data_IF_650201688244
#
_entry.id   IF_650201688244
#
_cell.length_a   1.000
_cell.length_b   1.000
_cell.length_c   1.000
_cell.angle_alpha   90.00
_cell.angle_beta   90.00
_cell.angle_gamma   90.00
#
_symmetry.space_group_name_H-M   'P 1'
#
loop_
_entity.id
_entity.type
_entity.pdbx_description
1 polymer ?
#
# COMPACT_ATOMS: atom_id res chain seq x y z
N UNK A 1 2.88 11.96 -2.38
CA UNK A 1 2.83 11.00 -1.38
C UNK A 1 1.45 11.13 -0.81
N UNK A 2 0.74 10.02 -0.66
CA UNK A 2 -0.52 9.99 -0.25
C UNK A 2 -0.78 8.57 0.15
N UNK A 3 -1.63 8.36 1.74
CA UNK A 3 -2.06 7.07 2.13
C UNK A 3 -3.53 7.45 2.36
N UNK A 4 -4.13 6.88 2.89
CA UNK A 4 -5.87 6.82 3.39
C UNK A 4 -6.59 5.51 3.34
N UNK A 5 -7.73 5.26 3.91
CA UNK A 5 -7.93 3.83 4.58
C UNK A 5 -9.88 4.62 4.22
N UNK A 6 -10.53 3.52 3.59
CA UNK A 6 -12.00 3.18 3.19
C UNK A 6 -12.80 2.89 3.94
N UNK A 7 -13.86 3.31 4.31
CA UNK A 7 -14.66 2.74 5.09
C UNK A 7 -15.30 1.19 5.55
N UNK A 8 -14.52 0.80 4.62
CA UNK A 8 -14.84 -0.85 4.22
C UNK A 8 -13.26 -1.58 4.32
N UNK A 9 -12.49 -0.58 5.45
CA UNK A 9 -11.12 -1.10 5.54
C UNK A 9 -10.21 -1.41 5.06
N UNK A 10 -10.39 -1.17 3.78
CA UNK A 10 -8.96 -1.28 2.26
C UNK A 10 -8.26 0.18 2.86
N UNK A 11 -6.98 -0.47 3.05
CA UNK A 11 -5.58 0.24 3.05
C UNK A 11 -5.05 0.61 1.79
N UNK A 12 -4.94 2.15 1.39
CA UNK A 12 -4.39 2.26 0.21
C UNK A 12 -3.06 3.42 0.32
N UNK A 13 -2.27 2.65 -0.18
CA UNK A 13 -0.91 3.46 -0.76
C UNK A 13 -0.23 3.90 -2.10
N UNK A 14 -0.10 5.54 -2.13
CA UNK A 14 0.26 5.50 -3.21
C UNK A 14 2.06 4.83 -3.35
N UNK A 15 2.04 4.89 -4.77
CA UNK A 15 4.04 4.83 -5.26
C UNK A 15 5.03 5.45 -4.63
N UNK A 16 5.05 6.76 -4.30
CA UNK A 16 5.73 7.93 -4.03
C UNK A 16 5.89 8.15 -2.71
N UNK A 17 4.63 7.33 -1.81
CA UNK A 17 4.63 7.18 -0.56
C UNK A 17 5.86 5.85 -0.26
N UNK A 18 5.67 4.82 -1.04
CA UNK A 18 6.77 3.95 -1.00
C UNK A 18 8.07 4.24 -1.51
N UNK A 19 8.60 4.86 -1.92
CA UNK A 19 9.70 5.26 -3.05
C UNK A 19 10.44 6.09 -2.31
N UNK A 20 9.52 7.16 -1.54
CA UNK A 20 10.52 7.83 -1.14
C UNK A 20 9.97 7.83 0.76
N UNK A 21 9.58 6.27 1.35
CA UNK A 21 9.52 6.07 2.61
C UNK A 21 11.41 5.69 2.39
N UNK A 22 12.55 6.04 3.70
CA UNK A 22 13.55 5.18 4.03
C UNK A 22 13.33 4.16 4.19
N UNK A 23 12.72 3.57 5.60
CA UNK A 23 12.14 2.23 6.26
C UNK A 23 11.12 1.72 6.59
N UNK A 24 10.77 0.62 7.13
CA UNK A 24 9.38 0.68 7.14
C UNK A 24 8.66 0.58 8.23
N UNK A 25 9.62 1.62 9.29
CA UNK A 25 8.69 2.71 10.24
C UNK A 25 7.76 3.59 9.55
N UNK A 26 8.51 4.17 8.78
CA UNK A 26 7.86 5.19 7.51
C UNK A 26 6.41 4.96 7.84
N UNK A 27 6.14 3.38 6.64
CA UNK A 27 4.92 2.97 6.71
C UNK A 27 4.20 2.95 7.70
N UNK A 28 5.08 2.16 8.72
CA UNK A 28 4.59 1.57 9.79
C UNK A 28 3.70 2.84 10.68
N UNK A 29 4.05 4.07 10.57
CA UNK A 29 3.97 5.51 10.66
C UNK A 29 2.88 5.84 10.54
N UNK A 30 2.55 5.72 9.00
CA UNK A 30 1.56 6.26 8.12
C UNK A 30 0.00 5.61 8.34
N UNK A 31 0.56 4.14 8.14
CA UNK A 31 -0.36 2.95 8.58
C UNK A 31 -1.54 3.32 9.70
N UNK A 32 -0.72 2.92 10.73
CA UNK A 32 -0.79 3.53 12.60
C UNK A 32 -1.62 4.84 12.61
N UNK A 33 -1.57 5.60 11.57
CA UNK A 33 -1.53 7.31 11.36
C UNK A 33 -3.57 7.04 10.93
N UNK A 34 -3.30 6.24 9.60
CA UNK A 34 -5.06 5.85 8.97
C UNK A 34 -5.44 4.33 9.74
N UNK A 35 -5.12 3.85 10.72
CA UNK A 35 -5.70 2.77 11.72
C UNK A 35 -6.41 3.90 12.65
N UNK A 36 -5.54 4.71 12.86
CA UNK A 36 -6.51 5.79 14.08
C UNK A 36 -7.39 6.66 13.59
N UNK A 37 -7.50 6.87 12.15
CA UNK A 37 -8.66 7.23 11.45
C UNK A 37 -9.69 6.07 11.58
N UNK A 38 -9.62 5.04 11.34
CA UNK A 38 -10.45 4.16 11.32
C UNK A 38 -11.65 3.57 12.64
N UNK A 39 -10.55 3.72 13.51
CA UNK A 39 -11.07 3.13 14.88
C UNK A 39 -11.60 4.49 15.83
N UNK A 40 -11.20 5.35 15.22
CA UNK A 40 -12.13 6.93 15.77
C UNK A 40 -13.01 6.97 15.29
N UNK A 41 -13.76 6.45 14.03
CA UNK A 41 -14.98 6.44 13.02
C UNK A 41 -14.71 7.66 12.26
N UNK A 42 -13.94 8.39 12.10
CA UNK A 42 -13.78 9.97 12.00
C UNK A 42 -14.66 9.94 10.15
N UNK A 43 -14.36 8.60 9.36
CA UNK A 43 -15.35 8.63 8.11
C UNK A 43 -16.51 9.30 8.51
N UNK A 44 -17.26 8.37 9.58
CA UNK A 44 -18.78 8.34 9.87
C UNK A 44 -19.13 9.96 10.32
N UNK A 45 -18.33 10.58 11.20
CA UNK A 45 -18.16 11.61 11.87
C UNK A 45 -18.18 12.57 10.72
N UNK A 46 -17.34 12.79 10.30
CA UNK A 46 -17.00 13.87 8.90
C UNK A 46 -18.02 13.70 8.13
N UNK A 47 -19.20 12.80 7.80
CA UNK A 47 -19.85 12.86 6.85
C UNK A 47 -21.25 13.72 7.90
N UNK A 48 -21.18 13.41 9.13
CA UNK A 48 -22.22 13.72 10.23
C UNK A 48 -22.49 15.30 9.95
N UNK A 49 -20.96 16.09 10.49
CA UNK A 49 -20.49 17.30 10.17
C UNK A 49 -20.56 18.12 9.49
N UNK A 50 -19.93 17.25 8.14
CA UNK A 50 -20.26 18.03 6.85
C UNK A 50 -21.58 18.04 6.65
N UNK A 51 -22.85 17.55 6.88
CA UNK A 51 -24.33 17.84 6.99
C UNK A 51 -24.80 18.18 7.53
N UNK A 52 -24.03 18.73 8.79
CA UNK A 52 -24.14 19.51 10.19
C UNK A 52 -24.01 20.87 9.39
N UNK A 53 -22.83 21.12 8.99
CA UNK A 53 -22.25 22.74 8.47
C UNK A 53 -23.17 23.08 7.12
N UNK A 54 -23.36 22.15 6.13
CA UNK A 54 -24.27 22.54 5.09
C UNK A 54 -25.43 23.14 5.94
N UNK A 55 -26.48 22.26 6.55
CA UNK A 55 -27.39 22.93 6.89
C UNK A 55 -27.69 24.34 7.56
N UNK A 56 -26.35 24.22 8.69
CA UNK A 56 -26.28 25.58 9.37
C UNK A 56 -25.82 27.04 8.55
N UNK A 57 -25.23 26.52 7.57
CA UNK A 57 -24.86 27.70 6.31
C UNK A 57 -26.45 27.87 5.33
N UNK A 58 -26.83 26.61 5.37
CA UNK A 58 -28.87 27.00 4.45
C UNK A 58 -29.34 27.85 5.55
N UNK A 59 -29.93 27.72 6.69
CA UNK A 59 -30.18 28.08 8.15
C UNK A 59 -29.56 29.87 7.78
N UNK A 60 -28.03 29.67 8.13
CA UNK A 60 -28.04 31.40 7.85
C UNK A 60 -28.09 32.26 6.65
N UNK A 61 -28.19 31.50 5.46
CA UNK A 61 -28.71 31.96 4.21
C UNK A 61 -29.82 32.82 4.61
N UNK A 62 -31.07 31.74 4.88
CA UNK A 62 -32.65 32.34 4.94
C UNK A 62 -32.54 32.96 5.73
N UNK A 63 -31.77 33.18 6.81
CA UNK A 63 -32.12 34.37 8.05
C UNK A 63 -31.49 35.23 7.08
N UNK A 64 -30.70 35.78 6.49
CA UNK A 64 -30.04 36.56 6.00
C UNK A 64 -31.01 37.39 5.06
N UNK A 65 -31.28 36.55 4.29
CA UNK A 65 -32.71 36.71 3.35
C UNK A 65 -33.56 37.55 3.75
N UNK A 66 -33.83 36.86 4.85
CA UNK A 66 -35.22 37.31 5.32
C UNK A 66 -34.97 38.86 6.29
N UNK A 67 -33.60 39.04 6.84
CA UNK A 67 -33.19 40.24 7.31
C UNK A 67 -33.00 41.20 5.90
N UNK A 68 -32.43 40.92 5.21
CA UNK A 68 -32.41 42.00 3.78
C UNK A 68 -33.85 42.36 3.64
N UNK A 69 -34.52 41.39 2.95
CA UNK A 69 -35.99 41.78 2.71
C UNK A 69 -36.52 42.65 4.08
N UNK A 70 -36.20 42.51 4.84
CA UNK A 70 -36.93 43.27 6.55
C UNK A 70 -36.07 44.62 6.65
N UNK A 71 -35.43 44.97 5.40
CA UNK A 71 -34.85 46.20 5.45
C UNK A 71 -33.58 46.67 6.08
N UNK A 72 -33.11 45.71 6.56
CA UNK A 72 -31.73 45.43 7.49
C UNK A 72 -30.57 44.83 6.59
N UNK A 73 -30.47 45.58 5.61
CA UNK A 73 -29.01 44.56 5.00
C UNK A 73 -27.87 44.36 5.26
N UNK A 74 -27.35 45.13 5.93
CA UNK A 74 -26.19 45.31 7.11
C UNK A 74 -25.95 43.80 7.89
N UNK A 75 -27.24 43.88 8.60
CA UNK A 75 -27.70 42.79 9.41
C UNK A 75 -27.71 41.48 8.72
N UNK A 76 -28.23 40.86 7.40
CA UNK A 76 -28.47 40.18 6.47
C UNK A 76 -27.22 39.61 6.18
N UNK A 77 -26.24 40.76 5.56
CA UNK A 77 -24.64 40.41 5.10
C UNK A 77 -23.41 40.02 6.28
N UNK A 78 -23.58 40.69 7.40
CA UNK A 78 -23.23 40.12 9.04
C UNK A 78 -23.62 38.44 9.07
N UNK A 79 -25.14 38.11 8.79
CA UNK A 79 -25.43 36.79 9.03
C UNK A 79 -24.91 35.91 8.03
N UNK A 80 -24.82 36.29 6.74
CA UNK A 80 -24.05 35.39 5.72
C UNK A 80 -22.55 35.10 5.85
N UNK A 81 -21.74 35.89 6.15
CA UNK A 81 -20.61 36.42 6.50
C UNK A 81 -20.12 35.37 7.86
N UNK A 82 -20.96 35.63 9.03
CA UNK A 82 -20.68 35.04 10.09
C UNK A 82 -21.16 33.63 10.18
N UNK A 83 -21.87 33.26 9.79
CA UNK A 83 -22.47 31.75 9.31
C UNK A 83 -21.72 31.00 9.01
N UNK A 84 -21.31 31.46 7.38
CA UNK A 84 -20.08 31.18 7.16
C UNK A 84 -18.85 30.60 7.14
N UNK A 85 -18.22 31.82 8.26
CA UNK A 85 -16.87 31.62 8.58
C UNK A 85 -17.29 30.55 10.35
N UNK A 86 -18.26 30.67 10.77
CA UNK A 86 -18.19 30.11 12.14
C UNK A 86 -18.29 28.31 11.58
N UNK A 87 -19.73 28.19 10.41
CA UNK A 87 -19.14 26.47 9.58
C UNK A 87 -17.69 26.11 9.53
N UNK A 88 -16.77 26.98 9.03
CA UNK A 88 -15.71 26.72 8.32
C UNK A 88 -14.77 26.76 9.28
N UNK A 89 -14.65 27.30 10.88
CA UNK A 89 -13.61 27.85 11.28
C UNK A 89 -14.33 25.98 12.78
N UNK A 90 -15.39 25.70 12.25
CA UNK A 90 -16.01 24.44 13.12
C UNK A 90 -15.76 23.10 12.29
N UNK A 91 -15.38 23.04 11.50
CA UNK A 91 -15.29 21.79 11.00
C UNK A 91 -13.42 22.17 10.53
N UNK A 92 -12.83 22.94 10.81
CA UNK A 92 -11.67 22.93 10.70
C UNK A 92 -10.91 22.61 12.03
N UNK A 93 -11.85 23.05 13.31
CA UNK A 93 -11.61 22.38 15.02
C UNK A 93 -12.30 21.23 15.22
N UNK A 94 -12.96 20.57 13.94
CA UNK A 94 -13.39 19.32 14.26
C UNK A 94 -12.35 18.04 13.38
N UNK A 95 -11.76 18.45 12.41
CA UNK A 95 -10.65 17.75 11.52
C UNK A 95 -9.20 17.69 12.33
N UNK A 96 -8.94 19.05 13.03
CA UNK A 96 -7.56 18.91 13.91
C UNK A 96 -7.98 18.28 15.19
N UNK A 97 -8.74 18.00 16.29
CA UNK A 97 -9.03 17.39 16.85
C UNK A 97 -9.42 15.59 16.44
N UNK A 98 -9.48 15.19 15.40
CA UNK A 98 -9.33 13.88 14.40
C UNK A 98 -8.27 13.51 14.08
N UNK A 99 -7.38 14.45 13.61
CA UNK A 99 -5.76 14.30 13.13
C UNK A 99 -4.93 13.66 14.57
N UNK A 100 -5.38 15.07 15.89
CA UNK A 100 -5.29 15.04 16.85
C UNK A 100 -5.14 13.08 17.45
N UNK A 101 -6.48 12.97 17.17
CA UNK A 101 -6.62 11.67 17.73
C UNK A 101 -6.12 10.61 17.50
N UNK A 102 -6.09 10.90 16.14
CA UNK A 102 -5.07 9.50 14.79
C UNK A 102 -3.48 9.11 15.04
N UNK A 103 -3.23 10.90 15.48
CA UNK A 103 -1.70 10.40 16.08
C UNK A 103 -1.11 9.93 17.58
N UNK A 104 -2.10 10.27 18.14
CA UNK A 104 -2.17 9.05 19.27
C UNK A 104 -2.36 7.88 19.55
N UNK A 105 -3.19 7.86 18.87
CA UNK A 105 -3.27 6.36 17.79
C UNK A 105 -1.85 5.62 17.69
N UNK A 106 -1.77 6.15 16.25
CA UNK A 106 -0.07 6.01 15.87
C UNK A 106 1.16 5.93 17.16
N UNK A 107 1.05 7.03 17.55
CA UNK A 107 2.20 6.89 18.70
C UNK A 107 1.79 5.22 19.70
N UNK A 108 1.12 5.74 20.22
CA UNK A 108 0.41 4.28 20.97
C UNK A 108 0.79 2.43 19.87
N UNK A 109 0.18 2.60 18.76
CA UNK A 109 0.22 1.57 18.30
C UNK A 109 2.30 1.13 17.46
N UNK A 110 2.93 2.15 17.27
CA UNK A 110 3.83 1.95 17.08
C UNK A 110 4.68 2.15 18.24
N UNK A 111 4.68 2.52 19.44
CA UNK A 111 5.62 2.16 20.84
C UNK A 111 4.81 0.92 21.14
N UNK A 112 3.62 0.16 21.02
CA UNK A 112 3.56 -1.15 21.25
C UNK A 112 3.94 -2.17 20.92
N UNK A 113 4.32 -1.90 19.59
CA UNK A 113 5.04 -2.77 18.30
C UNK A 113 6.14 -2.63 18.03
N UNK A 114 7.11 -2.06 18.58
CA UNK A 114 8.22 -1.47 19.00
C UNK A 114 9.11 -0.86 17.66
N UNK A 115 8.63 -0.01 16.86
CA UNK A 115 8.44 0.38 15.71
C UNK A 115 8.86 2.14 16.66
N UNK A 116 9.82 2.55 15.26
CA UNK A 116 10.57 3.96 15.48
C UNK A 116 9.44 5.17 15.47
N UNK A 117 9.20 6.36 16.35
CA UNK A 117 8.41 6.83 16.01
C UNK A 117 8.84 8.39 14.79
N UNK A 118 10.42 7.87 14.91
CA UNK A 118 10.88 8.88 13.71
C UNK A 118 10.45 8.48 12.27
N UNK A 119 10.01 7.16 12.04
CA UNK A 119 8.92 7.13 10.79
C UNK A 119 8.22 7.95 10.23
N UNK A 120 7.21 8.20 11.56
CA UNK A 120 5.82 9.13 11.14
C UNK A 120 6.35 10.56 10.98
N UNK A 121 7.66 10.78 11.63
CA UNK A 121 7.91 12.17 12.00
C UNK A 121 8.35 12.16 10.72
N UNK A 122 9.97 11.28 10.02
CA UNK A 122 10.22 11.61 8.27
C UNK A 122 9.36 12.13 7.65
N UNK A 123 7.92 10.66 7.35
CA UNK A 123 6.95 11.18 6.37
C UNK A 123 6.34 12.42 6.58
N UNK A 124 5.95 12.52 7.76
CA UNK A 124 5.49 14.36 7.80
C UNK A 124 6.39 15.57 7.62
N UNK A 125 7.87 15.08 7.47
CA UNK A 125 8.41 16.44 7.60
C UNK A 125 8.67 16.38 5.53
N UNK A 126 9.19 14.99 5.01
CA UNK A 126 9.05 15.63 3.83
C UNK A 126 7.72 16.06 3.08
N UNK A 127 6.56 15.91 3.53
CA UNK A 127 4.98 16.03 3.40
C UNK A 127 5.38 17.60 3.54
N UNK A 128 5.71 18.31 4.60
CA UNK A 128 5.48 19.53 4.72
C UNK A 128 6.87 20.33 4.13
N UNK A 129 7.83 19.90 3.64
CA UNK A 129 9.12 20.60 3.07
C UNK A 129 8.21 20.34 1.52
N UNK A 130 7.27 19.89 1.17
CA UNK A 130 6.88 19.40 -0.12
C UNK A 130 5.80 20.48 -0.65
N UNK A 131 5.62 21.10 0.61
CA UNK A 131 4.15 22.07 0.46
C UNK A 131 5.05 23.52 0.35
N UNK A 132 6.00 23.72 1.16
CA UNK A 132 6.81 24.92 1.11
C UNK A 132 7.41 24.74 -0.41
N UNK A 133 7.88 23.77 -0.96
CA UNK A 133 7.71 24.17 -2.66
C UNK A 133 6.40 24.57 -3.28
N UNK A 134 5.39 25.01 -3.09
CA UNK A 134 4.18 24.96 -3.91
C UNK A 134 3.70 23.70 -4.43
N UNK A 135 4.33 22.62 -4.20
CA UNK A 135 3.28 21.38 -4.56
C UNK A 135 2.05 21.07 -4.13
N UNK A 136 0.88 21.18 -4.35
CA UNK A 136 -0.46 20.79 -3.65
C UNK A 136 -0.33 19.65 -3.82
N UNK A 137 -0.06 19.29 -2.30
CA UNK A 137 -0.23 17.18 -2.03
C UNK A 137 -1.90 17.04 -1.84
N UNK A 138 -2.05 16.35 -2.36
CA UNK A 138 -3.87 15.90 -2.03
C UNK A 138 -3.63 15.55 -0.18
N UNK A 139 -2.75 14.46 0.41
CA UNK A 139 -3.12 14.34 1.61
C UNK A 139 -3.13 15.50 2.60
N UNK A 140 -2.54 16.88 2.38
CA UNK A 140 -3.04 18.09 3.32
C UNK A 140 -4.30 18.52 2.96
N UNK A 141 -5.13 18.13 2.15
CA UNK A 141 -6.37 18.89 1.72
C UNK A 141 -7.46 17.43 2.79
N UNK A 142 -6.86 16.38 3.06
CA UNK A 142 -7.57 15.24 3.80
C UNK A 142 -7.01 15.03 5.07
N UNK A 143 -5.45 15.52 5.10
CA UNK A 143 -4.90 15.86 6.77
C UNK A 143 -4.08 16.81 6.89
N UNK A 144 -4.59 17.87 7.38
CA UNK A 144 -4.07 19.13 7.38
C UNK A 144 -2.85 18.87 8.76
N UNK A 145 -1.61 18.88 7.83
CA UNK A 145 -0.31 19.09 8.96
C UNK A 145 -0.17 20.71 9.49
N UNK A 146 0.12 20.55 10.70
CA UNK A 146 0.63 21.19 11.17
C UNK A 146 2.59 21.00 12.09
N UNK A 147 3.35 22.09 12.37
CA UNK A 147 4.45 22.13 12.79
C UNK A 147 3.82 21.44 14.00
N UNK A 148 3.19 21.97 15.10
CA UNK A 148 2.40 21.55 16.10
C UNK A 148 2.30 20.08 16.27
N UNK A 149 1.67 19.21 15.44
CA UNK A 149 1.41 17.60 15.05
C UNK A 149 2.76 16.96 15.17
N UNK A 150 3.64 17.69 14.53
CA UNK A 150 5.43 16.82 14.17
C UNK A 150 6.29 17.03 15.96
N UNK A 151 6.17 18.12 16.48
CA UNK A 151 6.17 18.73 17.92
C UNK A 151 5.88 17.81 18.99
N UNK A 152 4.72 17.71 18.89
CA UNK A 152 3.57 16.45 19.96
C UNK A 152 4.13 14.99 19.72
N UNK A 153 4.39 14.68 18.41
CA UNK A 153 5.06 13.75 18.11
C UNK A 153 6.42 12.91 18.78
N UNK A 154 7.15 14.36 18.31
CA UNK A 154 8.71 13.90 18.70
C UNK A 154 8.90 14.49 20.36
N UNK A 155 8.07 14.59 20.91
CA UNK A 155 8.31 14.60 22.63
C UNK A 155 7.67 13.36 22.91
N UNK A 156 7.10 12.54 22.46
CA UNK A 156 6.40 11.31 22.72
C UNK A 156 7.81 10.43 22.20
N UNK A 157 8.94 10.43 22.04
CA UNK A 157 9.87 9.92 21.31
C UNK A 157 10.79 9.48 22.85
N UNK A 158 10.93 10.24 23.39
CA UNK A 158 11.48 10.38 24.80
C UNK A 158 11.24 9.36 25.90
N UNK A 159 10.52 8.91 25.99
CA UNK A 159 9.06 8.25 27.09
C UNK A 159 9.20 7.20 26.37
N UNK A 160 9.37 6.24 25.50
CA UNK A 160 8.75 5.25 25.23
C UNK A 160 9.93 4.21 24.25
N UNK A 161 11.15 3.57 24.21
CA UNK A 161 11.69 3.49 23.17
C UNK A 161 12.03 1.74 23.66
N UNK A 162 11.43 0.59 23.67
CA UNK A 162 12.20 -0.26 23.27
C UNK A 162 11.70 -0.96 21.82
N UNK A 163 12.63 -0.34 21.25
CA UNK A 163 12.32 -0.79 19.67
C UNK A 163 12.59 -2.16 19.21
N UNK A 164 12.34 -2.87 18.52
CA UNK A 164 12.36 -3.73 17.81
C UNK A 164 13.62 -4.18 16.34
N UNK A 165 14.14 -5.18 16.51
CA UNK A 165 14.85 -5.14 15.58
C UNK A 165 13.95 -5.42 14.15
N UNK A 166 14.06 -4.74 13.28
CA UNK A 166 13.70 -4.83 11.69
C UNK A 166 14.10 -4.55 10.78
N UNK A 167 15.75 -5.05 10.87
CA UNK A 167 16.54 -5.18 10.26
C UNK A 167 15.94 -6.19 8.97
N UNK A 168 14.88 -7.61 9.20
CA UNK A 168 15.24 -8.08 8.30
C UNK A 168 13.73 -7.30 7.10
N UNK A 169 12.79 -6.52 8.10
CA UNK A 169 11.63 -6.05 7.61
C UNK A 169 12.17 -4.89 6.11
N UNK A 170 13.47 -3.98 6.87
CA UNK A 170 14.09 -2.60 6.10
C UNK A 170 14.78 -3.42 4.40
N UNK A 171 15.64 -4.89 4.81
CA UNK A 171 16.04 -5.37 3.86
C UNK A 171 14.61 -6.16 2.53
N UNK A 172 13.61 -6.77 3.48
CA UNK A 172 12.78 -6.93 2.37
C UNK A 172 11.71 -5.95 2.05
N UNK A 173 11.92 -4.47 2.44
CA UNK A 173 11.12 -3.40 2.10
C UNK A 173 11.92 -2.59 0.70
N UNK A 174 13.53 -2.86 1.21
CA UNK A 174 14.27 -2.29 0.28
C UNK A 174 14.01 -3.19 -1.53
N UNK A 175 13.88 -4.39 -1.40
CA UNK A 175 13.39 -4.91 -2.37
C UNK A 175 12.43 -4.98 -3.02
N UNK A 176 11.27 -4.62 -2.47
CA UNK A 176 10.07 -3.81 -2.78
C UNK A 176 9.99 -2.50 -3.34
N UNK A 177 10.71 -1.85 -2.87
CA UNK A 177 11.32 -0.33 -3.39
C UNK A 177 12.12 -0.42 -5.08
N UNK A 178 13.12 -2.01 -5.41
CA UNK A 178 13.88 -1.72 -6.19
C UNK A 178 12.94 -2.60 -7.17
N UNK A 179 12.15 -3.59 -6.73
CA UNK A 179 10.50 -3.66 -7.90
C UNK A 179 10.26 -2.49 -8.60
N UNK A 180 9.78 -2.01 -7.78
CA UNK A 180 9.07 -0.69 -8.05
C UNK A 180 9.60 0.03 -9.01
N UNK A 181 11.08 0.63 -8.42
CA UNK A 181 12.02 1.52 -9.18
C UNK A 181 12.04 0.88 -10.58
N UNK A 182 12.39 -0.67 -10.58
CA UNK A 182 12.35 -1.06 -12.20
C UNK A 182 11.10 -1.02 -12.97
N UNK A 183 9.71 -1.29 -12.38
CA UNK A 183 8.94 -1.05 -13.05
C UNK A 183 8.38 0.35 -13.74
N UNK A 184 9.33 1.60 -13.08
CA UNK A 184 9.07 2.34 -13.41
C UNK A 184 9.81 3.47 -14.11
N UNK A 185 11.23 3.17 -13.55
CA UNK A 185 12.71 4.12 -14.03
C UNK A 185 13.19 3.39 -15.55
N UNK A 186 13.77 4.16 -15.93
CA UNK A 186 15.00 3.91 -16.99
C UNK A 186 15.96 3.37 -16.42
N UNK A 187 17.00 2.81 -17.32
CA UNK A 187 18.06 1.94 -17.05
C UNK A 187 18.91 2.81 -15.77
N UNK A 188 18.86 3.68 -17.11
CA UNK A 188 19.93 5.22 -16.30
C UNK A 188 19.70 5.60 -14.72
N UNK A 189 18.39 5.47 -14.82
CA UNK A 189 18.09 6.40 -13.48
C UNK A 189 17.86 4.60 -12.47
N UNK A 190 18.47 4.07 -12.49
CA UNK A 190 18.60 2.76 -11.84
C UNK A 190 19.70 2.21 -11.69
N UNK A 191 20.64 2.79 -12.11
CA UNK A 191 22.11 2.48 -12.05
C UNK A 191 22.33 4.04 -11.02
N UNK A 192 21.84 5.17 -11.36
CA UNK A 192 22.49 6.26 -10.85
C UNK A 192 21.59 6.22 -9.19
N UNK A 193 20.59 5.48 -8.94
CA UNK A 193 19.98 5.02 -7.51
C UNK A 193 21.22 4.22 -6.85
N UNK A 194 20.98 2.73 -7.66
CA UNK A 194 21.79 2.13 -7.37
C UNK A 194 23.26 1.92 -7.98
N UNK A 195 24.64 2.77 -7.66
CA UNK A 195 25.90 2.70 -8.54
C UNK A 195 26.08 1.15 -8.11
N UNK A 196 26.39 1.10 -6.91
CA UNK A 196 27.09 -0.34 -6.21
C UNK A 196 26.38 -1.79 -6.89
N UNK A 197 27.08 -2.76 -7.03
CA UNK A 197 26.92 -4.05 -7.69
C UNK A 197 26.17 -4.68 -6.48
N UNK A 198 24.78 -4.30 -5.71
CA UNK A 198 23.89 -4.61 -5.13
C UNK A 198 22.95 -5.59 -5.27
N UNK A 199 22.37 -6.45 -4.53
CA UNK A 199 21.04 -7.19 -4.69
C UNK A 199 19.84 -6.28 -5.36
N UNK A 200 19.54 -4.80 -4.83
CA UNK A 200 18.61 -4.05 -5.46
C UNK A 200 18.73 -3.45 -6.45
N UNK A 201 19.91 -3.42 -6.74
CA UNK A 201 20.07 -3.06 -8.37
C UNK A 201 19.60 -4.43 -9.36
N UNK A 202 20.36 -5.55 -9.15
CA UNK A 202 20.36 -6.19 -9.74
C UNK A 202 18.45 -6.95 -9.89
N UNK A 203 17.63 -6.70 -8.77
CA UNK A 203 16.95 -6.88 -8.30
C UNK A 203 15.68 -6.16 -9.45
N UNK A 204 15.83 -4.62 -9.63
CA UNK A 204 15.25 -3.74 -10.09
C UNK A 204 15.23 -3.65 -11.93
N UNK A 205 16.86 -4.26 -11.96
CA UNK A 205 17.17 -4.74 -13.55
C UNK A 205 16.65 -5.92 -14.15
N UNK A 206 15.77 -7.10 -13.23
CA UNK A 206 14.94 -7.74 -13.49
C UNK A 206 13.86 -7.56 -14.31
N UNK A 207 13.09 -6.43 -13.05
CA UNK A 207 11.91 -6.02 -13.54
C UNK A 207 11.47 -4.64 -15.19
N UNK A 208 12.98 -4.13 -14.98
CA UNK A 208 13.30 -3.23 -16.32
C UNK A 208 13.67 -3.92 -17.43
N UNK A 209 14.64 -5.23 -17.41
CA UNK A 209 14.13 -5.76 -18.57
C UNK A 209 13.49 -6.57 -18.68
N UNK A 210 12.44 -7.05 -18.08
CA UNK A 210 11.20 -8.10 -18.33
C UNK A 210 10.18 -6.94 -18.51
N UNK A 211 10.12 -5.57 -18.21
CA UNK A 211 8.84 -4.98 -19.09
C UNK A 211 9.17 -4.60 -20.55
N UNK A 212 10.66 -4.59 -20.70
CA UNK A 212 11.19 -4.31 -21.72
C UNK A 212 11.14 -5.30 -22.83
N UNK A 213 10.63 -6.55 -22.70
CA UNK A 213 10.58 -8.02 -22.99
C UNK A 213 11.76 -8.62 -23.41
N UNK A 214 13.38 -7.88 -22.87
CA UNK A 214 14.56 -8.51 -22.33
C UNK A 214 14.63 -9.75 -21.33
N UNK A 215 13.75 -10.82 -21.83
CA UNK A 215 13.77 -12.15 -21.26
C UNK A 215 14.94 -12.47 -20.52
N UNK A 216 16.18 -12.72 -21.34
CA UNK A 216 17.70 -13.77 -21.42
C UNK A 216 17.99 -12.54 -20.31
N UNK A 217 18.02 -11.24 -20.24
CA UNK A 217 19.01 -10.52 -19.62
C UNK A 217 17.58 -10.65 -17.92
N UNK A 218 16.52 -10.24 -18.17
CA UNK A 218 16.05 -10.22 -16.90
C UNK A 218 16.40 -11.87 -16.04
N UNK A 219 16.37 -12.94 -16.94
CA UNK A 219 16.77 -14.46 -16.36
C UNK A 219 18.26 -14.09 -15.34
N UNK A 220 19.13 -13.42 -16.17
CA UNK A 220 20.39 -13.39 -16.27
C UNK A 220 20.33 -12.40 -14.38
N UNK A 221 19.41 -11.10 -14.48
CA UNK A 221 19.76 -10.90 -13.15
C UNK A 221 19.02 -11.29 -12.01
N UNK A 222 18.18 -11.96 -12.38
CA UNK A 222 17.54 -12.94 -11.02
C UNK A 222 17.99 -13.70 -10.71
N UNK A 223 19.33 -14.50 -11.39
CA UNK A 223 20.32 -15.41 -11.01
C UNK A 223 21.13 -14.65 -9.97
N UNK A 224 21.87 -13.77 -10.47
CA UNK A 224 22.73 -12.57 -9.46
C UNK A 224 21.78 -12.39 -8.59
N UNK A 225 20.62 -12.09 -8.33
CA UNK A 225 19.74 -12.06 -6.64
C UNK A 225 20.09 -13.46 -6.21
N UNK A 226 20.04 -14.40 -6.81
CA UNK A 226 19.89 -16.01 -5.95
C UNK A 226 20.83 -16.03 -5.57
N UNK A 227 22.12 -15.56 -6.42
CA UNK A 227 23.65 -15.49 -6.00
C UNK A 227 24.08 -14.94 -4.61
N UNK A 228 23.30 -14.22 -4.67
CA UNK A 228 23.36 -13.25 -3.06
C UNK A 228 22.16 -13.41 -2.26
N UNK A 229 21.96 -14.13 -2.23
CA UNK A 229 20.47 -14.90 -1.22
C UNK A 229 18.94 -15.96 -1.72
N UNK A 230 19.89 -17.02 -1.47
CA UNK A 230 19.68 -18.80 -1.98
C UNK A 230 18.47 -19.08 -1.68
N UNK A 231 17.75 -18.55 -0.63
CA UNK A 231 17.07 -18.53 0.47
C UNK A 231 15.87 -17.75 0.42
N UNK A 232 15.72 -16.79 -0.15
CA UNK A 232 14.84 -16.08 -0.93
C UNK A 232 13.60 -16.52 -1.99
N UNK A 233 12.64 -16.88 -1.56
CA UNK A 233 11.58 -17.67 -2.54
C UNK A 233 11.28 -16.87 -3.19
N UNK A 234 10.38 -15.62 -2.66
CA UNK A 234 10.36 -14.72 -4.27
C UNK A 234 11.18 -14.26 -5.70
N UNK A 235 12.59 -14.54 -5.27
CA UNK A 235 13.21 -14.91 -6.64
C UNK A 235 13.04 -16.19 -7.26
N UNK A 236 12.81 -17.16 -6.91
CA UNK A 236 12.53 -18.05 -7.56
C UNK A 236 10.83 -17.94 -8.11
N UNK A 237 10.12 -17.32 -7.53
CA UNK A 237 8.50 -17.23 -8.04
C UNK A 237 9.06 -16.15 -9.14
N UNK A 238 9.18 -15.20 -9.30
CA UNK A 238 10.20 -14.06 -10.06
C UNK A 238 10.36 -15.11 -11.32
N UNK A 239 11.50 -15.99 -11.52
CA UNK A 239 11.95 -16.83 -12.07
C UNK A 239 10.91 -17.66 -12.57
N UNK A 240 10.19 -18.52 -12.20
CA UNK A 240 9.07 -18.89 -12.26
C UNK A 240 7.79 -18.27 -13.28
N UNK A 241 7.50 -17.22 -13.06
CA UNK A 241 6.65 -16.00 -13.71
C UNK A 241 7.22 -15.98 -14.86
N UNK A 242 8.31 -15.56 -14.87
CA UNK A 242 9.26 -14.95 -16.59
C UNK A 242 9.16 -16.41 -17.41
N UNK A 243 9.36 -17.39 -16.70
CA UNK A 243 9.79 -19.03 -17.69
C UNK A 243 7.86 -19.26 -18.42
N UNK A 244 7.12 -19.02 -16.85
CA UNK A 244 5.99 -19.25 -17.72
C UNK A 244 5.30 -17.95 -18.73
N UNK A 245 6.02 -16.95 -18.64
CA UNK A 245 5.14 -16.19 -19.90
C UNK A 245 6.27 -16.53 -21.09
N UNK A 246 7.14 -16.92 -20.66
CA UNK A 246 8.20 -17.54 -22.42
C UNK A 246 7.30 -18.71 -22.56
N UNK A 247 5.91 -19.59 -21.86
CA UNK A 247 6.03 -20.93 -22.03
C UNK A 247 6.93 -21.79 -21.95
N UNK A 248 7.95 -21.79 -21.01
CA UNK A 248 9.14 -22.16 -20.73
C UNK A 248 8.50 -23.34 -19.30
N UNK A 249 7.28 -23.96 -19.94
CA UNK A 249 6.74 -25.00 -18.38
C UNK A 249 7.58 -25.33 -17.35
N UNK A 250 8.44 -26.26 -17.88
CA UNK A 250 8.95 -26.92 -17.15
C UNK A 250 10.34 -26.63 -16.44
N UNK A 251 10.62 -25.05 -16.64
CA UNK A 251 11.46 -24.27 -15.70
C UNK A 251 10.58 -23.84 -14.90
N UNK A 252 9.79 -23.17 -15.37
CA UNK A 252 8.74 -22.49 -14.30
C UNK A 252 8.02 -23.28 -13.42
N UNK A 253 7.84 -24.75 -13.39
CA UNK A 253 7.20 -26.03 -12.62
C UNK A 253 8.67 -26.05 -11.21
N UNK A 254 9.79 -26.25 -12.00
CA UNK A 254 11.01 -26.41 -11.02
C UNK A 254 11.29 -24.98 -10.10
N UNK A 255 10.85 -23.86 -10.82
CA UNK A 255 11.10 -22.60 -10.18
C UNK A 255 10.19 -22.52 -8.95
N UNK A 256 8.32 -23.06 -9.06
CA UNK A 256 7.94 -22.53 -8.49
C UNK A 256 7.94 -23.42 -7.07
N UNK A 257 8.30 -24.66 -7.69
CA UNK A 257 8.54 -26.13 -6.62
C UNK A 257 9.47 -25.64 -5.34
N UNK A 258 10.41 -24.89 -5.89
CA UNK A 258 11.71 -23.91 -5.12
C UNK A 258 10.75 -23.20 -4.52
N UNK A 259 10.29 -22.36 -4.82
CA UNK A 259 9.93 -21.09 -3.57
C UNK A 259 8.61 -21.47 -2.98
N UNK A 260 8.16 -22.60 -3.18
CA UNK A 260 7.14 -23.50 -2.78
C UNK A 260 8.05 -24.10 -1.27
N UNK A 261 9.00 -24.97 -1.67
CA UNK A 261 10.01 -25.86 -0.39
C UNK A 261 10.08 -24.21 0.78
N UNK A 262 10.58 -22.77 0.21
CA UNK A 262 11.37 -22.34 0.76
C UNK A 262 10.30 -21.53 1.66
N UNK A 263 9.53 -21.86 1.00
CA UNK A 263 7.94 -20.76 1.91
C UNK A 263 7.00 -21.46 1.71
N UNK A 264 5.87 -22.35 1.83
CA UNK A 264 5.24 -23.24 2.08
C UNK A 264 4.31 -22.69 2.71
N UNK A 265 4.10 -21.87 3.01
CA UNK A 265 2.93 -20.42 3.86
C UNK A 265 2.08 -20.06 2.96
N UNK A 266 2.95 -19.36 1.51
CA UNK A 266 2.64 -18.79 0.53
C UNK A 266 1.92 -19.13 -0.46
N UNK A 267 0.84 -19.31 -0.60
CA UNK A 267 -0.53 -20.02 -1.24
C UNK A 267 -0.54 -19.38 -2.90
N UNK A 268 -0.01 -18.46 -3.05
CA UNK A 268 0.09 -17.68 -4.76
C UNK A 268 0.89 -18.59 -5.24
N UNK A 269 2.03 -19.26 -4.54
CA UNK A 269 3.07 -20.16 -5.08
C UNK A 269 2.60 -21.39 -5.93
N UNK A 270 1.59 -22.26 -5.08
CA UNK A 270 0.60 -23.58 -5.47
C UNK A 270 0.03 -23.23 -6.55
N UNK A 271 -0.66 -22.02 -6.54
CA UNK A 271 -1.64 -21.76 -8.02
C UNK A 271 -1.14 -21.67 -9.09
N UNK A 272 0.14 -20.62 -9.02
CA UNK A 272 1.28 -20.16 -10.47
C UNK A 272 1.88 -21.85 -10.43
N UNK A 273 2.61 -22.54 -9.37
CA UNK A 273 2.60 -24.54 -10.22
C UNK A 273 1.38 -25.28 -10.55
N UNK A 274 0.43 -24.51 -10.14
CA UNK A 274 -0.75 -25.57 -11.01
C UNK A 274 -0.67 -25.09 -12.43
N UNK A 275 -0.91 -23.61 -12.37
CA UNK A 275 -0.82 -23.01 -13.46
C UNK A 275 -0.21 -23.62 -14.59
N UNK A 276 1.11 -23.72 -13.92
CA UNK A 276 2.12 -24.33 -14.92
C UNK A 276 2.25 -26.10 -15.21
N UNK A 277 1.71 -26.48 -14.16
CA UNK A 277 1.75 -28.23 -14.66
C UNK A 277 0.98 -28.24 -15.33
N UNK A 278 -0.76 -27.14 -15.38
CA UNK A 278 -1.44 -27.75 -16.72
C UNK A 278 -1.42 -27.46 -18.12
N UNK A 279 -0.35 -26.38 -18.07
CA UNK A 279 0.47 -25.75 -19.44
C UNK A 279 1.36 -26.76 -19.91
N UNK A 280 1.72 -27.40 -19.09
CA UNK A 280 2.90 -28.82 -19.40
C UNK A 280 2.27 -29.68 -20.13
N UNK A 281 0.92 -30.02 -20.15
CA UNK A 281 0.10 -30.79 -20.69
C UNK A 281 0.34 -32.28 -20.69
N UNK A 282 0.47 -32.69 -19.71
CA UNK A 282 0.59 -34.41 -19.51
C UNK A 282 -0.84 -34.96 -18.67
N UNK A 283 -0.85 -35.73 -18.65
CA UNK A 283 -1.50 -36.53 -17.84
C UNK A 283 -1.17 -36.57 -16.17
N UNK A 284 0.06 -36.83 -16.14
CA UNK A 284 0.15 -36.75 -14.83
C UNK A 284 0.43 -35.70 -13.99
N UNK A 285 0.70 -34.14 -14.90
CA UNK A 285 0.87 -32.97 -14.19
C UNK A 285 -0.46 -32.32 -14.32
N UNK A 286 -1.61 -33.16 -15.03
CA UNK A 286 -3.24 -32.48 -14.84
C UNK A 286 -3.79 -33.26 -13.46
N UNK A 287 -3.15 -34.10 -13.09
CA UNK A 287 -3.62 -35.14 -11.81
C UNK A 287 -3.21 -33.90 -10.80
N UNK A 288 -1.53 -33.62 -10.74
CA UNK A 288 -0.91 -32.66 -9.84
C UNK A 288 -1.42 -31.52 -9.60
N UNK A 289 -2.01 -30.81 -10.68
CA UNK A 289 -1.89 -29.67 -10.63
C UNK A 289 -3.92 -29.92 -10.16
N UNK A 290 -4.79 -30.37 -10.34
CA UNK A 290 -5.84 -30.82 -9.70
C UNK A 290 -5.70 -31.09 -8.06
N UNK A 291 -4.94 -31.84 -7.31
CA UNK A 291 -4.33 -31.66 -6.32
C UNK A 291 -3.92 -30.68 -5.45
N UNK A 292 -3.31 -29.54 -6.10
CA UNK A 292 -2.97 -28.93 -5.95
C UNK A 292 -3.81 -27.26 -5.84
N UNK A 293 -4.68 -27.46 -6.90
CA UNK A 293 -6.35 -26.83 -6.40
C UNK A 293 -7.18 -26.86 -5.78
N UNK A 294 -7.47 -28.26 -5.21
CA UNK A 294 -8.36 -28.86 -4.60
C UNK A 294 -8.10 -28.34 -3.23
N UNK A 295 -6.49 -28.07 -2.79
CA UNK A 295 -6.29 -27.58 -1.57
C UNK A 295 -6.34 -26.19 -1.34
N UNK A 296 -5.86 -25.62 -2.41
CA UNK A 296 -5.77 -23.91 -2.77
C UNK A 296 -7.19 -23.31 -2.51
N UNK A 297 -8.37 -23.76 -2.99
CA UNK A 297 -9.64 -23.43 -2.82
C UNK A 297 -10.01 -24.02 -1.98
N UNK A 298 -10.02 -25.02 -1.02
CA UNK A 298 -10.36 -24.93 0.72
C UNK A 298 -9.86 -23.92 1.32
N UNK A 299 -9.26 -23.37 1.50
CA UNK A 299 -8.88 -22.02 2.05
C UNK A 299 -8.22 -20.84 1.68
N UNK A 300 -9.44 -20.21 0.27
CA UNK A 300 -9.78 -18.80 0.38
C UNK A 300 -11.21 -18.48 -0.59
N UNK A 301 -11.46 -17.47 -0.02
CA UNK A 301 -13.13 -17.36 -0.39
C UNK A 301 -13.41 -16.78 -1.33
N UNK A 302 -12.67 -16.41 -2.54
CA UNK A 302 -13.04 -16.11 -3.91
C UNK A 302 -11.73 -16.61 -4.63
N UNK A 303 -11.58 -17.99 -5.01
CA UNK A 303 -10.70 -18.19 -5.65
C UNK A 303 -10.98 -18.63 -7.36
N UNK A 304 -11.33 -17.77 -8.25
CA UNK A 304 -11.68 -17.69 -9.52
C UNK A 304 -10.63 -18.19 -10.42
N UNK A 305 -9.46 -18.19 -10.29
CA UNK A 305 -8.62 -18.39 -11.47
C UNK A 305 -8.47 -19.83 -10.57
N UNK A 306 -8.26 -20.09 -9.72
CA UNK A 306 -8.55 -21.93 -9.49
C UNK A 306 -9.44 -22.51 -9.76
N UNK A 307 -10.78 -22.52 -9.66
CA UNK A 307 -11.64 -23.16 -10.20
C UNK A 307 -12.06 -23.39 -11.76
N UNK A 308 -11.22 -21.87 -12.22
CA UNK A 308 -11.18 -21.95 -13.96
C UNK A 308 -10.39 -23.41 -13.96
N UNK A 309 -9.00 -23.15 -14.11
CA UNK A 309 -7.85 -24.41 -13.84
C UNK A 309 -8.20 -25.25 -13.54
N UNK A 310 -9.32 -26.01 -12.26
CA UNK A 310 -9.59 -26.99 -12.21
C UNK A 310 -10.49 -27.53 -13.14
N UNK A 311 -11.23 -26.96 -13.57
CA UNK A 311 -12.21 -27.37 -14.56
C UNK A 311 -11.29 -27.76 -15.61
N UNK A 312 -10.69 -26.95 -16.53
CA UNK A 312 -9.65 -27.05 -17.41
C UNK A 312 -8.83 -28.62 -17.17
N UNK A 313 -8.30 -28.64 -16.00
CA UNK A 313 -7.83 -29.87 -15.55
C UNK A 313 -8.91 -30.99 -16.35
N UNK A 314 -9.94 -30.96 -15.51
CA UNK A 314 -10.87 -32.17 -15.24
C UNK A 314 -11.16 -32.46 -16.80
N UNK A 315 -11.42 -31.30 -17.92
CA UNK A 315 -11.98 -31.75 -19.30
C UNK A 315 -10.78 -31.96 -20.14
N UNK A 316 -9.17 -31.85 -19.91
CA UNK A 316 -8.11 -32.50 -20.33
C UNK A 316 -8.13 -34.42 -20.00
N UNK A 317 -8.52 -34.14 -18.33
CA UNK A 317 -8.44 -36.17 -18.39
C UNK A 317 -9.88 -36.56 -18.40
N UNK A 318 -10.59 -35.91 -19.79
CA UNK A 318 -12.10 -35.95 -19.94
C UNK A 318 -12.95 -37.03 -18.77
N UNK A 319 -12.63 -36.19 -17.43
CA UNK A 319 -13.63 -36.30 -16.14
C UNK A 319 -14.47 -35.27 -16.30
N UNK A 320 -15.78 -34.55 -17.43
CA UNK A 320 -16.89 -33.99 -17.19
C UNK A 320 -17.25 -34.17 -16.27
N UNK A 321 -18.13 -35.66 -15.59
CA UNK A 321 -19.01 -35.52 -14.65
C UNK A 321 -18.67 -35.36 -13.16
N UNK A 322 -18.58 -34.21 -12.77
CA UNK A 322 -18.00 -33.46 -11.51
C UNK A 322 -18.62 -31.85 -11.63
#
# INVERSE_FOLDING_TARGET
INAFVTPDKQFFFTKELLLKSEMIDDIAGVLSHEIGHLVGGHFINREKMTKKSAMMSILSSILAVGAIAGGAPAAGSALLMGGQHLSATRTLAFSRSQEHLADQTAIRLMNKNGFSLKGLINVFEKLQNNERLKKINPYFLTHPLSSERIKNIKLNIRKYQKLRDLSLFNRRFSLIKAKFNGYFLSEEQIYAIYPDNNIQKYYALVFNNYRKGKVKQSIKQIKKCIGFNNNNPYFYEIMGQIYFEQGDFNNAIKSFTKAIKLNPNEKSFELFLAKSLYHSKTNLNYKKSINLLDKYIKNDDFPIDAWHYLGLNYGKLKKLDL
#
